data_IF_444401088633
#
_entry.id   IF_444401088633
#
_cell.length_a   1.000
_cell.length_b   1.000
_cell.length_c   1.000
_cell.angle_alpha   90.00
_cell.angle_beta   90.00
_cell.angle_gamma   90.00
#
_symmetry.space_group_name_H-M   'P 1'
#
loop_
_entity.id
_entity.type
_entity.pdbx_description
1 polymer ?
#
# COMPACT_ATOMS: atom_id res chain seq x y z
N UNK A 1 -24.77 -9.31 -17.34
CA UNK A 1 -24.40 -9.28 -16.01
C UNK A 1 -22.88 -9.42 -16.06
N UNK A 2 -22.08 -8.08 -15.57
CA UNK A 2 -20.83 -7.92 -14.92
C UNK A 2 -20.46 -9.19 -14.09
N UNK A 3 -19.86 -10.11 -14.24
CA UNK A 3 -19.53 -11.04 -12.86
C UNK A 3 -18.54 -10.28 -12.31
N UNK A 4 -18.80 -10.14 -10.80
CA UNK A 4 -18.33 -9.09 -10.02
C UNK A 4 -16.45 -9.51 -10.12
N UNK A 5 -15.93 -9.15 -10.71
CA UNK A 5 -14.46 -9.70 -11.33
C UNK A 5 -13.62 -8.99 -9.69
N UNK A 6 -14.16 -8.02 -9.35
CA UNK A 6 -13.36 -8.11 -7.66
C UNK A 6 -13.32 -8.94 -6.53
N UNK A 7 -14.35 -9.62 -6.33
CA UNK A 7 -14.65 -11.13 -6.02
C UNK A 7 -13.75 -11.94 -5.55
N UNK A 8 -12.87 -12.50 -7.05
CA UNK A 8 -12.08 -12.81 -7.49
C UNK A 8 -10.57 -12.38 -7.70
N UNK A 9 -10.41 -11.54 -7.35
CA UNK A 9 -9.30 -10.54 -6.63
C UNK A 9 -8.72 -10.56 -5.32
N UNK A 10 -9.94 -10.67 -4.50
CA UNK A 10 -10.43 -9.86 -2.91
C UNK A 10 -9.81 -11.17 -2.11
N UNK A 11 -7.90 -11.02 -1.18
CA UNK A 11 -7.93 -11.85 -0.47
C UNK A 11 -8.63 -11.80 0.69
N UNK A 12 -9.57 -12.62 1.23
CA UNK A 12 -10.59 -12.28 2.32
C UNK A 12 -9.60 -12.09 3.69
N UNK A 13 -10.08 -11.98 4.99
CA UNK A 13 -9.82 -11.18 6.10
C UNK A 13 -9.85 -12.87 6.95
N UNK A 14 -8.79 -13.21 7.57
CA UNK A 14 -8.53 -14.61 8.76
C UNK A 14 -8.92 -15.77 7.83
N UNK A 15 -8.48 -15.40 6.30
CA UNK A 15 -8.16 -16.80 5.51
C UNK A 15 -6.64 -17.07 5.27
N UNK A 16 -6.04 -18.58 5.33
CA UNK A 16 -4.44 -18.04 4.56
C UNK A 16 -4.80 -18.08 3.01
N UNK A 17 -4.44 -17.18 2.22
CA UNK A 17 -4.01 -17.49 1.33
C UNK A 17 -2.35 -18.13 0.42
N UNK A 18 -2.35 -18.50 -0.42
CA UNK A 18 -0.87 -18.86 -1.40
C UNK A 18 -1.07 -18.15 -2.31
N UNK A 19 -0.07 -17.52 -3.10
CA UNK A 19 -0.12 -16.37 -4.26
C UNK A 19 -0.78 -18.05 -5.36
N UNK A 20 -0.81 -19.31 -5.57
CA UNK A 20 -1.27 -19.98 -6.71
C UNK A 20 -2.97 -19.95 -6.29
N UNK A 21 -3.28 -19.41 -5.17
CA UNK A 21 -4.76 -19.25 -5.45
C UNK A 21 -4.69 -18.11 -6.31
N UNK A 22 -4.35 -16.92 -6.61
CA UNK A 22 -4.74 -16.26 -7.58
C UNK A 22 -4.19 -16.64 -9.06
N UNK A 23 -4.92 -16.15 -9.96
CA UNK A 23 -4.25 -16.26 -11.63
C UNK A 23 -3.86 -14.91 -11.93
N UNK A 24 -2.96 -14.80 -12.26
CA UNK A 24 -2.01 -13.93 -12.61
C UNK A 24 -2.40 -13.49 -13.93
N UNK A 25 -2.91 -14.51 -14.89
CA UNK A 25 -3.50 -14.12 -16.10
C UNK A 25 -5.21 -13.70 -16.41
N UNK A 26 -5.63 -13.21 -15.00
CA UNK A 26 -7.05 -13.73 -14.93
C UNK A 26 -7.45 -11.92 -15.66
N UNK A 27 -8.49 -12.21 -16.78
CA UNK A 27 -8.68 -10.97 -17.32
C UNK A 27 -10.11 -10.61 -16.93
N UNK A 28 -10.95 -11.05 -16.09
CA UNK A 28 -12.37 -11.38 -16.23
C UNK A 28 -13.26 -11.26 -17.00
N UNK A 29 -12.96 -12.09 -18.11
CA UNK A 29 -13.15 -12.10 -20.00
C UNK A 29 -13.54 -10.74 -20.20
N UNK A 30 -12.48 -9.81 -20.09
CA UNK A 30 -12.44 -8.81 -20.67
C UNK A 30 -10.93 -8.40 -21.91
N UNK A 31 -11.76 -8.15 -22.95
CA UNK A 31 -10.95 -7.88 -24.15
C UNK A 31 -10.20 -6.89 -23.86
N UNK A 32 -9.09 -6.22 -24.34
CA UNK A 32 -7.83 -5.40 -24.22
C UNK A 32 -8.59 -3.88 -24.27
N UNK A 33 -9.09 -3.87 -25.26
CA UNK A 33 -10.37 -2.85 -25.95
C UNK A 33 -11.45 -2.71 -24.64
N UNK A 34 -12.03 -3.28 -24.21
CA UNK A 34 -12.97 -3.00 -23.50
C UNK A 34 -12.77 -2.92 -22.32
N UNK A 35 -11.11 -3.53 -21.95
CA UNK A 35 -10.71 -3.02 -20.24
C UNK A 35 -9.61 -1.21 -20.53
N UNK A 36 -9.64 -0.95 -21.95
CA UNK A 36 -9.20 0.19 -21.75
C UNK A 36 -10.27 1.34 -21.74
N UNK A 37 -11.68 1.18 -22.61
CA UNK A 37 -12.86 1.82 -22.45
C UNK A 37 -13.44 1.96 -20.97
N UNK A 38 -13.23 0.76 -20.34
CA UNK A 38 -13.97 1.00 -19.10
C UNK A 38 -12.70 1.34 -18.12
N UNK A 39 -11.50 1.59 -18.19
CA UNK A 39 -10.34 2.12 -17.40
C UNK A 39 -11.46 3.59 -17.96
N UNK A 40 -11.00 4.42 -18.72
CA UNK A 40 -11.29 5.70 -18.85
C UNK A 40 -12.74 6.41 -18.22
N UNK A 41 -14.02 5.59 -18.39
CA UNK A 41 -15.00 5.75 -17.59
C UNK A 41 -14.92 5.96 -16.20
N UNK A 42 -13.77 4.90 -15.80
CA UNK A 42 -13.35 4.76 -14.09
C UNK A 42 -12.56 5.54 -13.50
N UNK A 43 -12.04 6.39 -14.88
CA UNK A 43 -10.90 7.34 -14.21
C UNK A 43 -11.61 8.49 -14.54
N UNK A 44 -12.39 8.82 -15.16
CA UNK A 44 -13.75 10.18 -15.61
C UNK A 44 -14.54 10.03 -14.15
N UNK A 45 -15.02 8.81 -13.57
CA UNK A 45 -15.66 8.73 -12.22
C UNK A 45 -14.85 9.05 -11.04
N UNK A 46 -13.72 8.40 -11.22
CA UNK A 46 -12.53 8.72 -10.11
C UNK A 46 -12.57 10.13 -9.50
N UNK A 47 -12.10 11.05 -10.64
CA UNK A 47 -11.86 12.53 -10.89
C UNK A 47 -13.43 12.93 -10.34
N UNK A 48 -14.55 13.08 -10.60
CA UNK A 48 -15.46 13.51 -9.80
C UNK A 48 -16.06 13.28 -8.36
N UNK A 49 -15.27 11.28 -8.29
CA UNK A 49 -15.45 11.24 -6.58
C UNK A 49 -14.48 12.29 -5.24
N UNK A 50 -13.26 12.35 -5.90
CA UNK A 50 -11.69 13.05 -5.70
C UNK A 50 -12.56 14.55 -5.33
N UNK A 51 -13.17 15.16 -6.10
CA UNK A 51 -13.27 16.54 -5.98
C UNK A 51 -14.70 16.58 -5.32
N UNK A 52 -15.37 15.61 -5.31
CA UNK A 52 -16.23 15.90 -3.69
C UNK A 52 -15.35 15.24 -2.64
N UNK A 53 -14.75 14.01 -2.38
CA UNK A 53 -13.88 13.84 -1.29
C UNK A 53 -13.20 15.71 -0.92
N UNK A 54 -12.79 15.87 -1.79
CA UNK A 54 -11.71 17.08 -1.98
C UNK A 54 -12.56 18.36 -1.09
N UNK A 55 -13.87 18.42 -1.30
CA UNK A 55 -14.89 19.59 -1.32
C UNK A 55 -15.12 19.02 -0.04
N UNK A 56 -15.26 18.40 1.16
CA UNK A 56 -15.87 17.21 2.07
C UNK A 56 -15.23 17.39 3.00
N UNK A 57 -13.97 17.49 2.81
CA UNK A 57 -12.86 17.94 3.83
C UNK A 57 -13.03 17.50 5.14
N UNK A 58 -13.37 15.86 5.05
CA UNK A 58 -13.77 15.27 6.12
C UNK A 58 -12.73 13.90 6.62
N UNK A 59 -12.51 13.24 5.40
CA UNK A 59 -12.00 12.21 5.62
C UNK A 59 -11.25 12.04 3.85
N UNK A 60 -10.08 11.79 4.20
CA UNK A 60 -9.00 11.36 3.75
C UNK A 60 -8.74 9.48 2.86
N UNK A 61 -8.55 9.23 1.98
CA UNK A 61 -8.23 7.93 1.21
C UNK A 61 -6.41 7.97 1.08
N UNK A 62 -5.96 6.35 2.01
CA UNK A 62 -4.71 6.41 1.85
C UNK A 62 -5.08 4.60 0.21
N UNK A 63 -4.28 4.91 -0.11
CA UNK A 63 -4.19 3.38 -1.74
C UNK A 63 -2.58 2.76 -0.93
N UNK A 64 -2.41 1.87 -0.81
CA UNK A 64 -1.18 1.22 -0.05
C UNK A 64 -0.61 0.45 -1.26
N UNK A 65 0.23 0.41 -2.83
CA UNK A 65 0.66 -0.08 -3.44
C UNK A 65 1.73 -1.52 -3.26
N UNK A 66 1.67 -2.17 -2.70
CA UNK A 66 2.60 -2.87 -2.22
C UNK A 66 2.75 -4.39 -3.18
N UNK A 67 4.25 -4.58 -4.12
CA UNK A 67 4.16 -5.60 -4.39
C UNK A 67 6.20 -6.06 -4.87
N UNK A 68 6.13 -6.84 -5.47
CA UNK A 68 7.97 -6.78 -5.92
C UNK A 68 8.09 -6.12 -6.89
N UNK A 69 9.71 -5.66 -7.09
CA UNK A 69 9.95 -5.19 -8.16
C UNK A 69 9.75 -5.84 -9.91
N UNK A 70 9.46 -4.76 -10.48
CA UNK A 70 8.98 -4.99 -12.18
C UNK A 70 7.44 -5.10 -11.84
N UNK A 71 6.65 -5.58 -10.83
CA UNK A 71 5.39 -5.79 -10.83
C UNK A 71 4.11 -4.90 -11.02
N UNK A 72 4.82 -3.92 -11.89
CA UNK A 72 3.78 -2.65 -12.62
C UNK A 72 3.47 -1.94 -11.66
N UNK A 73 3.50 -1.61 -10.24
CA UNK A 73 3.08 -0.67 -9.50
C UNK A 73 3.30 0.77 -10.15
N UNK A 74 4.51 1.21 -10.76
CA UNK A 74 4.50 2.77 -10.93
C UNK A 74 3.57 2.64 -12.26
N UNK A 75 3.55 1.69 -13.23
CA UNK A 75 2.59 1.44 -14.34
C UNK A 75 1.26 2.20 -13.65
N UNK A 76 0.65 0.77 -13.11
CA UNK A 76 -0.94 1.19 -12.45
C UNK A 76 -1.19 2.36 -11.87
N UNK A 77 -0.18 2.98 -10.92
CA UNK A 77 0.20 4.67 -10.35
C UNK A 77 0.02 5.19 -11.58
N UNK A 78 0.39 5.31 -12.64
CA UNK A 78 0.63 6.39 -13.41
C UNK A 78 -0.74 6.15 -14.39
N UNK A 79 -1.49 5.05 -14.58
CA UNK A 79 -2.36 5.29 -15.48
C UNK A 79 -3.27 5.94 -14.79
N UNK A 80 -4.02 4.76 -13.78
CA UNK A 80 -5.30 5.03 -12.48
C UNK A 80 -5.12 6.93 -12.29
N UNK A 81 -3.84 7.15 -11.97
CA UNK A 81 -3.78 8.60 -11.39
C UNK A 81 -3.69 9.82 -12.29
N UNK A 82 -3.68 9.14 -13.71
CA UNK A 82 -3.36 10.57 -14.82
C UNK A 82 -4.14 11.27 -15.04
N UNK A 83 -5.42 10.77 -14.42
CA UNK A 83 -6.65 11.46 -14.78
C UNK A 83 -7.24 12.29 -14.04
N UNK A 84 -6.73 12.25 -12.73
CA UNK A 84 -7.08 13.03 -11.17
C UNK A 84 -6.68 13.99 -11.04
N UNK A 85 -7.02 15.19 -10.32
CA UNK A 85 -6.86 16.65 -10.28
C UNK A 85 -5.35 16.55 -9.17
N UNK A 86 -3.97 16.37 -9.39
CA UNK A 86 -2.84 16.58 -8.90
C UNK A 86 -2.99 16.96 -7.23
N UNK A 87 -3.60 18.30 -7.35
CA UNK A 87 -3.58 19.07 -5.76
C UNK A 87 -4.36 18.60 -4.98
N UNK A 88 -4.94 17.29 -5.09
CA UNK A 88 -5.98 16.65 -4.41
C UNK A 88 -5.43 14.76 -4.63
N UNK A 89 -3.85 15.05 -4.79
CA UNK A 89 -3.19 13.77 -4.53
C UNK A 89 -2.23 13.88 -4.23
N UNK A 90 -1.36 12.77 -2.76
CA UNK A 90 -0.04 13.38 -2.87
C UNK A 90 0.54 11.65 -2.97
N UNK A 91 1.49 11.19 -3.59
CA UNK A 91 2.81 9.92 -4.03
C UNK A 91 3.72 9.89 -3.66
N UNK A 92 3.81 9.32 -1.95
CA UNK A 92 4.93 8.87 -1.70
C UNK A 92 5.47 7.49 -2.10
N UNK A 93 6.98 7.44 -2.21
CA UNK A 93 8.01 6.37 -3.04
C UNK A 93 8.53 6.29 -1.30
N UNK A 94 8.09 4.84 -1.18
CA UNK A 94 9.46 4.33 0.14
C UNK A 94 10.21 3.73 -0.43
N UNK A 95 11.54 4.09 -0.16
CA UNK A 95 12.80 3.54 -0.65
C UNK A 95 13.82 3.36 0.53
N UNK A 96 14.87 2.74 0.35
CA UNK A 96 15.46 2.48 1.48
C UNK A 96 15.61 3.76 2.47
N UNK A 97 15.72 3.12 3.77
CA UNK A 97 15.78 4.56 4.52
C UNK A 97 16.56 5.93 4.42
N UNK A 98 16.53 6.92 5.09
CA UNK A 98 17.66 7.42 4.94
C UNK A 98 18.28 8.04 6.51
N UNK A 99 19.25 8.33 6.84
CA UNK A 99 19.94 8.54 7.85
C UNK A 99 18.84 9.32 9.43
N UNK A 100 18.11 10.18 9.05
CA UNK A 100 16.95 10.89 9.76
C UNK A 100 15.98 9.41 9.88
N UNK A 101 15.55 8.75 8.53
CA UNK A 101 14.11 8.32 9.00
C UNK A 101 15.18 6.98 9.76
N UNK A 102 16.48 6.14 10.15
CA UNK A 102 16.63 5.22 10.72
C UNK A 102 16.32 5.83 12.20
N UNK A 103 16.77 6.85 12.42
CA UNK A 103 17.39 7.55 13.84
C UNK A 103 15.62 7.53 14.52
N UNK A 104 14.31 7.39 13.46
CA UNK A 104 13.25 7.28 14.25
C UNK A 104 12.64 6.26 14.17
N UNK A 105 11.27 5.50 14.50
CA UNK A 105 11.00 4.51 14.54
C UNK A 105 10.04 4.47 13.27
N UNK A 106 10.34 2.93 12.50
CA UNK A 106 10.01 2.87 11.07
C UNK A 106 8.72 3.53 10.18
N UNK A 107 7.88 3.46 11.81
CA UNK A 107 6.43 3.80 11.41
C UNK A 107 6.55 5.57 11.35
N UNK A 108 7.35 6.10 11.94
CA UNK A 108 7.77 7.66 11.89
C UNK A 108 7.44 8.18 10.25
N UNK A 109 7.76 7.61 9.65
CA UNK A 109 7.84 8.31 7.92
C UNK A 109 6.73 7.78 7.30
N UNK A 110 5.86 6.77 7.77
CA UNK A 110 4.97 6.43 7.55
C UNK A 110 3.62 7.77 7.85
N UNK A 111 3.39 7.75 9.21
CA UNK A 111 2.72 8.95 10.16
C UNK A 111 2.86 10.16 9.42
N UNK A 112 4.29 10.96 8.94
CA UNK A 112 4.47 11.83 8.31
C UNK A 112 4.11 12.12 6.87
N UNK A 113 3.76 11.03 6.58
CA UNK A 113 3.09 11.04 4.98
C UNK A 113 1.98 10.56 4.59
N UNK A 114 0.89 10.43 5.77
CA UNK A 114 -0.34 10.29 5.69
C UNK A 114 -1.24 11.03 5.16
N UNK A 115 -1.83 10.84 4.26
CA UNK A 115 -2.39 12.24 3.62
C UNK A 115 -3.65 13.30 4.39
N UNK A 116 -3.59 14.39 4.26
CA UNK A 116 -4.31 15.34 4.95
C UNK A 116 -6.03 15.01 4.51
N UNK A 117 -7.07 15.92 5.07
CA UNK A 117 -7.94 15.38 5.17
C UNK A 117 -8.73 15.63 3.31
N UNK A 118 -10.09 15.21 3.03
CA UNK A 118 -10.02 15.70 1.31
C UNK A 118 -9.04 15.60 0.41
N UNK A 119 -8.09 14.56 0.81
CA UNK A 119 -6.90 14.18 -0.03
C UNK A 119 -6.84 12.64 -0.34
N UNK A 120 -6.35 12.24 -1.29
CA UNK A 120 -5.87 10.75 -1.98
C UNK A 120 -4.28 10.85 -1.52
N UNK A 121 -3.58 9.74 -0.49
CA UNK A 121 -2.69 9.08 -0.65
C UNK A 121 -2.08 8.22 -1.23
N UNK A 122 -0.83 8.22 -1.66
CA UNK A 122 -0.57 6.77 -2.65
C UNK A 122 0.42 6.64 -2.12
N UNK A 123 1.06 4.99 -1.45
CA UNK A 123 2.13 5.11 -0.87
C UNK A 123 2.48 3.65 -1.86
N UNK A 124 3.31 4.33 -3.00
CA UNK A 124 4.01 3.10 -3.63
C UNK A 124 5.35 2.38 -2.77
N UNK A 125 5.16 1.56 -2.47
CA UNK A 125 6.04 0.44 -1.08
C UNK A 125 5.25 1.37 0.28
N UNK A 126 5.40 0.81 0.98
CA UNK A 126 5.26 1.19 2.60
C UNK A 126 6.02 0.37 4.08
N UNK A 127 5.41 0.44 4.63
CA UNK A 127 6.08 0.13 5.78
C UNK A 127 5.66 -1.86 6.14
N UNK A 128 5.22 -1.99 5.26
CA UNK A 128 4.98 -3.88 4.89
C UNK A 128 6.37 -4.01 4.50
N UNK A 129 7.31 -3.52 4.12
CA UNK A 129 8.62 -3.45 3.70
C UNK A 129 9.62 -4.35 4.75
N UNK A 130 9.07 -4.13 5.90
CA UNK A 130 9.95 -4.23 7.25
C UNK A 130 9.03 -5.29 7.77
N UNK A 131 7.94 -6.41 7.20
CA UNK A 131 7.57 -7.40 7.65
C UNK A 131 7.45 -8.52 6.40
N UNK A 132 7.98 -7.56 5.30
CA UNK A 132 7.70 -8.30 4.09
C UNK A 132 9.38 -8.97 3.79
N UNK A 133 9.86 -8.10 2.96
CA UNK A 133 11.50 -7.81 2.62
C UNK A 133 12.32 -7.99 4.13
N UNK A 134 12.52 -7.37 5.21
CA UNK A 134 12.77 -7.53 6.59
C UNK A 134 12.83 -9.18 6.93
N UNK A 135 11.76 -9.88 6.85
CA UNK A 135 11.87 -11.22 7.33
C UNK A 135 12.84 -11.88 6.05
N UNK A 136 12.72 -11.62 5.17
CA UNK A 136 13.60 -12.25 4.20
C UNK A 136 14.89 -11.57 4.47
N UNK A 137 15.14 -10.58 4.59
CA UNK A 137 16.65 -9.87 5.07
C UNK A 137 16.42 -9.48 5.97
N UNK A 138 16.49 -10.32 7.66
CA UNK A 138 16.53 -9.62 8.86
C UNK A 138 17.77 -8.93 8.77
N UNK A 139 19.00 -9.18 8.22
CA UNK A 139 19.95 -7.65 8.67
C UNK A 139 19.29 -6.67 8.52
N UNK A 140 18.22 -6.26 7.63
CA UNK A 140 17.84 -4.92 7.70
C UNK A 140 17.60 -4.19 8.84
N UNK A 141 16.68 -5.17 9.83
CA UNK A 141 16.31 -4.89 11.05
C UNK A 141 17.56 -4.40 11.84
N UNK A 142 18.70 -4.95 12.08
CA UNK A 142 19.91 -4.59 12.77
C UNK A 142 20.47 -3.35 12.36
N UNK A 143 20.28 -2.86 11.46
CA UNK A 143 20.17 -1.27 10.73
C UNK A 143 19.21 -0.23 11.23
N UNK A 144 18.64 -0.60 12.13
CA UNK A 144 17.16 0.62 12.88
C UNK A 144 17.26 0.53 13.94
N UNK A 145 18.86 0.28 14.49
CA UNK A 145 19.33 0.10 15.94
C UNK A 145 18.54 -0.18 17.05
N UNK A 146 17.60 -0.80 17.38
CA UNK A 146 16.00 -1.13 17.64
C UNK A 146 16.80 -1.79 19.26
N UNK A 147 16.48 -1.26 20.53
CA UNK A 147 17.00 -2.08 21.61
C UNK A 147 16.68 -2.92 21.80
N UNK A 148 17.66 -3.99 22.10
CA UNK A 148 17.31 -5.55 22.44
C UNK A 148 17.57 -6.12 21.43
N UNK A 149 18.35 -5.74 20.25
CA UNK A 149 17.89 -6.56 19.01
C UNK A 149 19.71 -5.97 17.95
N UNK A 150 20.49 -6.72 18.94
CA UNK A 150 21.93 -6.77 18.59
C UNK A 150 22.23 -7.61 17.28
N UNK A 151 21.70 -9.13 17.36
CA UNK A 151 21.76 -9.89 16.70
C UNK A 151 20.70 -10.48 15.78
N UNK A 152 20.87 -11.30 14.62
CA UNK A 152 19.98 -11.73 13.91
C UNK A 152 19.45 -12.97 14.59
N UNK A 153 20.00 -13.37 15.62
CA UNK A 153 19.06 -14.40 16.62
C UNK A 153 18.00 -13.68 17.64
N UNK A 154 18.32 -12.10 18.28
CA UNK A 154 17.09 -11.65 18.51
C UNK A 154 16.00 -11.38 18.22
N UNK A 155 16.04 -11.41 16.51
CA UNK A 155 14.40 -11.57 16.00
C UNK A 155 14.51 -12.80 15.74
N UNK A 156 13.83 -13.40 16.69
CA UNK A 156 12.78 -14.38 17.15
C UNK A 156 11.30 -14.31 16.39
N UNK A 157 10.76 -15.55 16.70
CA UNK A 157 9.19 -15.50 15.94
C UNK A 157 8.32 -14.30 16.70
N UNK A 158 8.95 -14.18 18.23
CA UNK A 158 7.59 -12.88 18.87
C UNK A 158 8.42 -11.52 18.41
N UNK A 159 9.23 -11.35 17.58
CA UNK A 159 9.83 -10.22 17.59
C UNK A 159 8.43 -9.87 16.09
N UNK A 160 8.35 -10.85 15.26
CA UNK A 160 7.83 -10.47 14.04
C UNK A 160 6.20 -10.47 14.49
N UNK A 161 5.78 -11.50 15.65
CA UNK A 161 4.38 -11.35 16.13
C UNK A 161 4.29 -9.63 16.54
N UNK A 162 4.73 -9.46 17.32
CA UNK A 162 4.69 -7.74 17.96
C UNK A 162 4.98 -6.36 16.67
N UNK A 163 5.91 -7.04 15.33
CA UNK A 163 5.67 -6.12 14.27
C UNK A 163 4.41 -6.17 13.73
N UNK A 164 3.85 -7.05 13.40
CA UNK A 164 2.44 -7.17 12.68
C UNK A 164 1.49 -6.98 13.70
N UNK A 165 1.23 -7.11 15.02
CA UNK A 165 0.60 -5.98 16.21
C UNK A 165 0.70 -5.01 15.81
N UNK A 166 1.89 -4.26 15.55
CA UNK A 166 2.32 -2.71 15.67
C UNK A 166 1.56 -2.21 14.40
N UNK A 167 1.82 -3.10 13.37
CA UNK A 167 1.10 -2.30 11.90
C UNK A 167 -0.41 -2.38 12.37
N UNK A 168 -0.77 -3.30 12.26
CA UNK A 168 -2.13 -3.53 12.81
C UNK A 168 -3.13 -2.22 13.50
N UNK A 169 -2.01 -2.04 14.25
CA UNK A 169 -2.12 -1.04 15.48
C UNK A 169 -2.59 0.54 14.61
N UNK A 170 -1.52 0.65 13.80
CA UNK A 170 -1.50 1.86 13.45
C UNK A 170 -2.41 1.82 11.95
N UNK A 171 -2.71 0.74 11.48
CA UNK A 171 -3.94 0.91 10.98
C UNK A 171 -5.39 1.40 11.47
N UNK A 172 -5.54 0.96 12.51
CA UNK A 172 -6.63 0.96 13.50
C UNK A 172 -6.87 2.47 13.78
N UNK A 173 -5.85 3.12 14.17
CA UNK A 173 -5.58 4.53 14.02
C UNK A 173 -5.48 5.53 13.30
N UNK A 174 -5.51 4.96 12.10
CA UNK A 174 -5.61 5.83 10.26
C UNK A 174 -6.95 5.89 10.28
N UNK A 175 -7.99 4.89 10.73
CA UNK A 175 -9.18 4.74 10.00
C UNK A 175 -10.24 5.46 10.69
N UNK A 176 -9.74 6.16 12.04
CA UNK A 176 -10.80 6.70 13.19
C UNK A 176 -10.64 8.13 12.79
#
# INVERSE_FOLDING_TARGET
MKKDILKDLLAKPGKKHLVSDFDSSFTGDLSKQDAKEQLAKDIEKLSELQSMLYAQDRYSILIIFQAMDAAGKDGTIKHVMSGINPQGCQVYSFKQPSAEELDHDYLWRINRSLPERGRIGIFNRSHYEDVLIAKVHPEIILSNKLPGVETINDIDPDFWKRRYRQINRSEEHTSE
#
